data_IF_510344193901
#
_entry.id   IF_510344193901
#
_cell.length_a   1.000
_cell.length_b   1.000
_cell.length_c   1.000
_cell.angle_alpha   90.00
_cell.angle_beta   90.00
_cell.angle_gamma   90.00
#
_symmetry.space_group_name_H-M   'P 1'
#
loop_
_entity.id
_entity.type
_entity.pdbx_description
1 polymer ?
#
# COMPACT_ATOMS: atom_id res chain seq x y z
N UNK A 1 -5.25 3.05 -34.92
CA UNK A 1 -5.58 2.88 -33.29
C UNK A 1 -4.58 1.67 -32.85
N UNK A 2 -3.59 1.95 -31.93
CA UNK A 2 -3.08 0.92 -30.90
C UNK A 2 -4.07 0.47 -29.78
N UNK A 3 -5.13 -0.58 -29.91
CA UNK A 3 -6.00 -1.01 -28.62
C UNK A 3 -5.20 -0.72 -27.61
N UNK A 4 -5.04 0.32 -26.38
CA UNK A 4 -4.55 -0.21 -25.61
C UNK A 4 -5.55 -2.10 -24.64
N UNK A 5 -4.71 -2.82 -24.87
CA UNK A 5 -5.53 -3.87 -24.37
C UNK A 5 -5.80 -3.54 -22.84
N UNK A 6 -7.03 -4.09 -22.67
CA UNK A 6 -7.59 -3.65 -21.02
C UNK A 6 -6.23 -3.85 -20.35
N UNK A 7 -6.08 -3.25 -19.25
CA UNK A 7 -5.71 -3.54 -17.76
C UNK A 7 -5.69 -4.16 -17.15
N UNK A 8 -5.51 -5.70 -17.17
CA UNK A 8 -5.51 -6.84 -16.25
C UNK A 8 -5.61 -6.37 -15.01
N UNK A 9 -6.77 -7.22 -14.61
CA UNK A 9 -6.74 -6.84 -12.87
C UNK A 9 -5.84 -7.76 -12.08
N UNK A 10 -5.18 -7.31 -11.27
CA UNK A 10 -4.58 -7.44 -9.94
C UNK A 10 -4.83 -6.83 -8.78
N UNK A 11 -4.89 -7.79 -7.85
CA UNK A 11 -5.33 -7.37 -6.19
C UNK A 11 -3.82 -6.45 -5.57
N UNK A 12 -4.37 -5.53 -4.96
CA UNK A 12 -3.35 -4.40 -4.35
C UNK A 12 -3.94 -4.16 -3.38
N UNK A 13 -2.88 -3.68 -2.21
CA UNK A 13 -3.23 -2.81 -1.25
C UNK A 13 -2.26 -2.06 -0.98
N UNK A 14 -2.18 -0.79 -0.36
CA UNK A 14 -1.64 0.20 0.39
C UNK A 14 -1.40 -0.16 1.78
N UNK A 15 0.50 -0.31 2.42
CA UNK A 15 0.63 -0.20 3.48
C UNK A 15 1.43 1.99 3.98
N UNK A 16 0.35 1.92 4.56
CA UNK A 16 1.15 3.25 5.35
C UNK A 16 2.15 2.78 6.82
N UNK A 17 3.53 3.16 6.50
CA UNK A 17 4.87 2.74 7.75
C UNK A 17 5.16 3.97 8.12
N UNK A 18 4.93 3.78 9.40
CA UNK A 18 4.89 5.88 9.83
C UNK A 18 6.53 5.58 10.56
N UNK A 19 6.73 6.58 10.22
CA UNK A 19 8.53 7.25 10.02
C UNK A 19 8.91 7.75 11.55
N UNK A 20 7.47 8.01 12.28
CA UNK A 20 7.94 8.46 13.93
C UNK A 20 7.61 6.95 15.04
N UNK A 21 6.57 6.29 14.32
CA UNK A 21 6.41 5.22 15.81
C UNK A 21 6.57 4.18 14.52
N UNK A 22 6.99 2.49 15.16
CA UNK A 22 7.02 1.28 14.83
C UNK A 22 5.57 0.88 14.23
N UNK A 23 4.60 1.42 13.66
CA UNK A 23 3.24 1.43 13.68
C UNK A 23 2.92 1.60 11.95
N UNK A 24 2.05 0.51 11.20
CA UNK A 24 1.39 0.37 9.91
C UNK A 24 -0.01 0.47 10.12
N UNK A 25 -0.40 0.60 9.16
CA UNK A 25 -1.86 1.10 8.25
C UNK A 25 -2.43 0.10 7.21
N UNK A 26 -2.86 -0.87 7.19
CA UNK A 26 -3.21 -2.06 6.15
C UNK A 26 -4.36 -1.47 5.63
N UNK A 27 -4.46 -0.84 4.20
CA UNK A 27 -5.95 -0.84 3.16
C UNK A 27 -6.28 -1.32 2.23
N UNK A 28 -6.99 -2.20 2.12
CA UNK A 28 -8.02 -2.91 1.03
C UNK A 28 -7.81 -1.84 -0.37
N UNK A 29 -7.95 -2.07 -1.43
CA UNK A 29 -7.90 -1.11 -2.90
C UNK A 29 -9.03 -1.13 -3.37
N UNK A 30 -9.93 -0.27 -4.05
CA UNK A 30 -10.57 -0.79 -5.36
C UNK A 30 -9.26 -0.53 -6.64
N UNK A 31 -9.46 -1.68 -7.76
CA UNK A 31 -7.94 -1.55 -8.88
C UNK A 31 -9.62 -1.65 -10.23
N UNK A 32 -9.38 -0.60 -10.93
CA UNK A 32 -10.16 -0.22 -12.48
C UNK A 32 -9.13 -0.17 -12.88
N UNK A 33 -8.92 -0.43 -14.02
CA UNK A 33 -8.26 -0.27 -14.90
C UNK A 33 -6.69 0.49 -14.58
N UNK A 34 -6.31 0.10 -13.69
CA UNK A 34 -4.73 0.42 -12.96
C UNK A 34 -4.76 1.58 -12.50
N UNK A 35 -6.35 2.05 -11.90
CA UNK A 35 -6.43 2.98 -11.37
C UNK A 35 -6.70 2.41 -9.97
N UNK A 36 -5.83 3.04 -9.03
CA UNK A 36 -6.04 2.48 -7.55
C UNK A 36 -6.51 3.35 -6.35
N UNK A 37 -7.82 3.24 -5.50
CA UNK A 37 -8.38 3.86 -4.76
C UNK A 37 -8.53 3.27 -3.38
N UNK A 38 -8.47 3.49 -2.28
CA UNK A 38 -8.91 3.15 -0.90
C UNK A 38 -10.20 2.77 -0.78
N UNK A 39 -10.52 1.21 -0.45
CA UNK A 39 -11.79 0.71 -0.25
C UNK A 39 -12.28 1.42 0.98
N UNK A 40 -13.42 1.54 1.14
CA UNK A 40 -14.04 1.88 2.11
C UNK A 40 -14.37 0.29 3.00
N UNK A 41 -14.00 0.83 4.52
CA UNK A 41 -14.03 -0.62 5.41
C UNK A 41 -12.96 -0.20 6.68
N UNK A 42 -12.43 -0.95 7.68
CA UNK A 42 -11.81 -0.58 8.35
C UNK A 42 -10.32 -1.17 8.18
N UNK A 43 -9.88 0.02 8.29
CA UNK A 43 -8.17 0.23 7.90
C UNK A 43 -7.65 -0.80 9.11
N UNK A 44 -6.96 -1.80 8.76
CA UNK A 44 -6.17 -2.42 9.62
C UNK A 44 -4.76 -2.04 10.37
N UNK A 45 -4.79 -1.74 11.81
CA UNK A 45 -3.64 -1.05 12.61
C UNK A 45 -2.91 -2.15 13.02
N UNK A 46 -1.36 -1.85 13.32
CA UNK A 46 -0.61 -3.12 13.53
C UNK A 46 0.77 -2.33 13.90
N UNK A 47 1.79 -3.49 14.11
CA UNK A 47 2.97 -3.02 14.43
C UNK A 47 3.56 -3.79 13.33
N UNK A 48 4.81 -2.43 13.06
CA UNK A 48 5.15 -2.84 11.94
C UNK A 48 6.71 -3.87 12.19
N UNK A 49 7.06 -3.83 13.29
CA UNK A 49 8.22 -5.13 13.70
C UNK A 49 7.20 -6.59 14.03
N UNK A 50 6.15 -6.49 14.35
CA UNK A 50 5.26 -7.76 14.27
C UNK A 50 4.84 -8.09 12.52
N UNK A 51 6.06 -8.77 12.13
CA UNK A 51 6.08 -8.70 10.80
C UNK A 51 4.99 -10.38 10.14
N UNK A 52 4.58 -10.87 11.26
CA UNK A 52 3.21 -11.97 11.05
C UNK A 52 2.51 -11.26 10.83
N UNK A 53 1.85 -10.43 12.12
CA UNK A 53 0.48 -9.74 11.77
C UNK A 53 0.34 -8.52 10.98
N UNK A 54 1.29 -8.26 10.45
CA UNK A 54 1.70 -7.31 9.50
C UNK A 54 1.40 -8.24 7.81
N UNK A 55 1.58 -9.54 7.96
CA UNK A 55 1.62 -10.38 6.48
C UNK A 55 0.25 -10.52 6.52
N UNK A 56 -0.74 -11.04 7.14
CA UNK A 56 -1.63 -11.46 7.42
C UNK A 56 -3.04 -10.15 7.20
N UNK A 57 -2.45 -9.41 7.66
CA UNK A 57 -3.12 -8.07 7.40
C UNK A 57 -3.02 -7.80 5.80
N UNK A 58 -1.81 -7.58 5.16
CA UNK A 58 -1.83 -7.53 3.92
C UNK A 58 -2.22 -8.63 3.17
N UNK A 59 -2.64 -9.86 3.80
CA UNK A 59 -3.18 -10.96 2.54
C UNK A 59 -4.84 -10.86 2.77
N UNK A 60 -5.23 -10.24 3.76
CA UNK A 60 -6.09 -10.21 4.03
C UNK A 60 -6.81 -8.77 2.96
N UNK A 61 -6.15 -7.70 3.80
CA UNK A 61 -6.48 -6.59 2.38
C UNK A 61 -6.24 -6.75 0.76
N UNK A 62 -5.36 -7.65 0.57
CA UNK A 62 -5.19 -8.49 -1.13
C UNK A 62 -6.64 -9.00 -1.47
N UNK A 63 -6.76 -9.90 -0.61
CA UNK A 63 -8.29 -10.71 -0.88
C UNK A 63 -9.55 -9.68 -0.63
N UNK A 64 -9.53 -8.44 -0.26
CA UNK A 64 -10.51 -8.01 0.00
C UNK A 64 -10.35 -6.55 -1.12
N UNK A 65 -9.55 -6.73 -2.63
CA UNK A 65 -9.14 -5.81 -2.89
C UNK A 65 -10.25 -6.27 -4.29
N UNK A 66 -11.09 -5.28 -4.57
CA UNK A 66 -12.23 -5.74 -5.55
C UNK A 66 -11.76 -4.63 -7.02
N UNK A 67 -12.43 -5.68 -8.30
CA UNK A 67 -12.55 -4.94 -9.47
C UNK A 67 -13.65 -4.56 -9.47
N UNK A 68 -13.95 -2.65 -9.29
CA UNK A 68 -14.64 -1.86 -9.26
C UNK A 68 -14.50 -0.39 -9.37
N UNK A 69 -14.69 0.27 -10.29
CA UNK A 69 -14.91 1.49 -10.87
C UNK A 69 -14.73 2.16 -9.67
N UNK A 70 -14.32 3.14 -9.28
CA UNK A 70 -14.08 4.09 -8.28
C UNK A 70 -15.56 4.90 -7.69
N UNK A 71 -16.74 4.53 -6.69
CA UNK A 71 -17.61 5.46 -7.33
C UNK A 71 -17.48 6.67 -7.31
N UNK A 72 -18.17 7.55 -8.11
CA UNK A 72 -18.59 8.36 -8.89
C UNK A 72 -17.93 9.83 -7.86
N UNK A 73 -17.77 9.65 -7.28
CA UNK A 73 -16.72 10.85 -6.42
C UNK A 73 -15.41 10.96 -6.98
N UNK A 74 -15.26 11.88 -7.85
CA UNK A 74 -14.31 12.68 -8.48
C UNK A 74 -13.32 13.37 -7.41
N UNK A 75 -13.57 13.01 -6.25
CA UNK A 75 -12.74 13.77 -5.36
C UNK A 75 -13.05 13.16 -3.89
N UNK A 76 -12.59 11.99 -3.85
CA UNK A 76 -12.72 11.87 -2.37
C UNK A 76 -11.39 12.29 -1.66
N UNK A 77 -11.70 13.53 -0.93
CA UNK A 77 -10.60 14.06 -0.29
C UNK A 77 -9.61 13.24 0.91
N UNK A 78 -8.66 13.80 0.58
CA UNK A 78 -7.46 12.73 1.53
C UNK A 78 -8.21 12.87 2.98
N UNK A 79 -8.71 13.26 3.10
CA UNK A 79 -9.24 13.37 4.50
C UNK A 79 -10.50 12.37 4.76
N UNK A 80 -11.09 11.79 3.79
CA UNK A 80 -11.84 10.30 4.08
C UNK A 80 -11.33 9.04 3.49
N UNK A 81 -9.48 9.15 3.42
CA UNK A 81 -8.79 7.84 2.87
C UNK A 81 -9.11 7.12 4.80
N UNK A 82 -9.74 5.97 4.00
CA UNK A 82 -9.26 5.05 5.30
C UNK A 82 -8.32 5.05 6.52
N UNK A 83 -7.09 5.11 5.32
CA UNK A 83 -5.86 4.63 6.22
C UNK A 83 -5.62 5.95 7.27
N UNK A 84 -6.20 7.41 6.66
CA UNK A 84 -5.74 8.56 7.29
C UNK A 84 -6.80 8.99 8.54
N UNK A 85 -8.07 8.02 8.58
CA UNK A 85 -8.98 8.13 9.27
C UNK A 85 -8.65 7.30 10.50
N UNK A 86 -7.54 5.88 10.32
CA UNK A 86 -7.54 5.30 11.31
C UNK A 86 -6.20 5.60 11.95
N UNK A 87 -5.46 6.71 11.30
CA UNK A 87 -4.32 7.70 11.61
C UNK A 87 -4.56 8.05 13.00
N UNK A 88 -5.59 8.39 13.30
CA UNK A 88 -6.13 9.54 14.06
C UNK A 88 -5.11 10.94 14.35
N UNK A 89 -4.91 11.60 13.29
CA UNK A 89 -4.10 12.84 13.01
C UNK A 89 -5.52 13.34 12.21
N UNK A 90 -5.12 14.93 12.73
CA UNK A 90 -6.51 15.98 12.31
C UNK A 90 -5.67 16.70 11.42
N UNK A 91 -4.72 16.21 10.67
CA UNK A 91 -4.26 17.25 9.19
C UNK A 91 -3.57 16.24 8.41
N UNK A 92 -4.07 15.86 6.79
CA UNK A 92 -3.55 15.20 6.54
C UNK A 92 -2.31 15.27 5.88
N UNK A 93 -1.72 16.50 5.60
CA UNK A 93 -0.43 16.73 5.35
C UNK A 93 0.39 16.03 6.29
N UNK A 94 0.30 16.18 7.82
CA UNK A 94 0.84 16.00 8.85
C UNK A 94 1.19 14.39 8.62
N UNK A 95 -0.38 13.62 8.06
CA UNK A 95 -0.42 11.98 8.08
C UNK A 95 0.55 11.82 7.07
N UNK A 96 0.78 12.40 5.23
CA UNK A 96 1.45 11.97 4.55
C UNK A 96 3.23 12.18 4.74
N UNK A 97 3.13 13.36 5.84
CA UNK A 97 4.18 13.53 6.20
C UNK A 97 5.09 12.47 6.79
N UNK A 98 4.51 12.05 7.96
CA UNK A 98 4.77 10.90 9.23
C UNK A 98 4.69 9.20 8.60
N UNK A 99 3.94 9.22 7.33
CA UNK A 99 3.88 8.06 6.61
C UNK A 99 4.51 7.74 5.84
N UNK A 100 4.79 6.79 5.05
CA UNK A 100 5.43 6.58 4.00
C UNK A 100 4.22 4.98 3.35
N UNK A 101 4.01 5.70 2.22
CA UNK A 101 2.87 4.71 2.03
C UNK A 101 3.96 3.82 0.38
N UNK A 102 3.78 2.44 1.12
CA UNK A 102 4.20 1.28 0.10
C UNK A 102 2.63 0.84 -0.55
N UNK A 103 3.09 0.18 -2.10
CA UNK A 103 2.16 -0.58 -2.57
C UNK A 103 2.54 -1.53 -2.73
N UNK A 104 1.54 -2.51 -2.22
CA UNK A 104 1.78 -4.19 -2.53
C UNK A 104 1.19 -4.65 -3.58
N UNK A 105 1.20 -5.14 -5.20
CA UNK A 105 0.40 -5.42 -6.05
C UNK A 105 0.54 -6.37 -6.67
N UNK A 106 -0.23 -7.49 -7.38
CA UNK A 106 -0.04 -8.43 -7.97
C UNK A 106 1.15 -8.41 -9.20
N UNK A 107 1.61 -9.43 -9.18
CA UNK A 107 2.38 -9.27 -10.69
C UNK A 107 1.67 -9.91 -11.72
N UNK A 108 0.50 -10.49 -11.40
CA UNK A 108 -0.67 -11.43 -12.58
C UNK A 108 -1.99 -12.00 -11.91
N UNK A 109 -2.90 -11.83 -12.60
CA UNK A 109 -4.04 -12.03 -11.93
C UNK A 109 -4.19 -12.91 -11.45
N UNK A 110 -3.29 -14.19 -11.27
CA UNK A 110 -3.55 -14.99 -9.85
C UNK A 110 -2.92 -14.31 -9.01
N UNK A 111 -2.23 -13.71 -8.68
CA UNK A 111 -1.19 -12.87 -7.41
C UNK A 111 -0.52 -13.60 -7.31
N UNK A 112 0.65 -14.40 -7.37
CA UNK A 112 1.23 -15.56 -7.15
C UNK A 112 2.43 -14.57 -6.80
N UNK A 113 3.11 -13.82 -7.26
CA UNK A 113 3.50 -12.88 -6.95
C UNK A 113 3.67 -11.77 -6.58
N UNK A 114 4.05 -10.36 -5.67
CA UNK A 114 3.67 -8.93 -5.38
C UNK A 114 4.44 -8.31 -5.43
N UNK A 115 4.79 -7.13 -6.54
CA UNK A 115 5.34 -6.33 -6.55
C UNK A 115 5.26 -5.42 -5.05
N UNK A 116 6.08 -4.80 -4.25
CA UNK A 116 6.01 -4.10 -3.36
C UNK A 116 7.08 -2.98 -3.75
N UNK A 117 6.19 -1.41 -3.50
CA UNK A 117 7.27 -0.39 -4.29
C UNK A 117 6.88 0.28 -3.15
N UNK A 118 7.93 1.27 -2.79
CA UNK A 118 8.10 2.66 -1.99
C UNK A 118 7.63 3.69 -1.92
N UNK A 119 6.97 4.37 -1.76
CA UNK A 119 7.35 6.08 -2.34
C UNK A 119 8.41 6.79 -2.94
N UNK A 120 8.38 7.44 -3.62
CA UNK A 120 10.02 8.63 -4.23
C UNK A 120 10.66 8.35 -3.03
N UNK A 121 12.06 8.20 -3.51
CA UNK A 121 13.17 8.74 -2.87
C UNK A 121 13.64 9.87 -2.81
N UNK A 122 13.86 11.15 -1.39
CA UNK A 122 13.62 12.20 -1.75
C UNK A 122 15.04 12.62 -2.24
N UNK A 123 15.77 12.32 -2.42
CA UNK A 123 17.01 12.82 -3.28
C UNK A 123 17.23 12.20 -4.51
N UNK A 124 16.54 11.13 -5.35
CA UNK A 124 16.70 10.89 -6.67
C UNK A 124 15.29 10.76 -7.23
N UNK A 125 14.30 10.91 -6.70
CA UNK A 125 12.71 10.40 -7.31
C UNK A 125 12.75 8.75 -7.64
N UNK A 126 13.95 8.28 -6.93
CA UNK A 126 13.80 6.50 -7.43
C UNK A 126 12.58 5.77 -6.62
N UNK A 127 12.01 4.87 -6.88
CA UNK A 127 11.36 3.70 -6.07
C UNK A 127 12.55 2.58 -5.83
N UNK A 128 12.62 2.49 -4.69
CA UNK A 128 12.90 1.02 -4.12
C UNK A 128 11.71 0.18 -4.18
N UNK A 129 11.88 -1.42 -5.36
CA UNK A 129 10.71 -2.54 -5.48
C UNK A 129 11.66 -3.67 -4.96
N UNK A 130 10.85 -4.48 -4.89
CA UNK A 130 11.26 -5.93 -4.73
C UNK A 130 9.81 -6.94 -5.04
N UNK A 131 9.92 -7.83 -5.98
CA UNK A 131 9.23 -8.88 -5.91
C UNK A 131 9.21 -9.95 -4.78
N UNK A 132 8.11 -10.56 -4.51
CA UNK A 132 8.65 -11.41 -3.20
C UNK A 132 6.81 -12.73 -3.85
N UNK A 133 7.01 -13.79 -3.42
CA UNK A 133 5.92 -14.56 -3.48
C UNK A 133 4.43 -13.62 -2.60
N UNK A 134 3.42 -14.60 -3.15
CA UNK A 134 1.91 -13.85 -2.41
C UNK A 134 1.82 -14.64 -0.96
N UNK A 135 2.87 -14.96 -0.40
CA UNK A 135 2.66 -15.55 0.95
C UNK A 135 2.85 -14.56 2.39
N UNK A 136 2.27 -14.98 3.45
CA UNK A 136 2.12 -14.33 4.70
C UNK A 136 3.87 -14.43 4.74
N UNK A 137 4.81 -15.63 4.64
CA UNK A 137 6.41 -15.62 5.63
C UNK A 137 6.49 -14.81 4.78
N UNK A 138 6.49 -14.41 2.93
CA UNK A 138 7.22 -13.39 2.38
C UNK A 138 7.14 -11.96 2.42
N UNK A 139 5.36 -11.51 2.38
CA UNK A 139 5.21 -10.34 2.42
C UNK A 139 5.32 -9.56 3.57
N UNK A 140 5.49 -9.88 5.26
CA UNK A 140 5.25 -9.12 5.89
C UNK A 140 6.34 -8.64 5.95
N UNK A 141 8.23 -9.36 5.98
CA UNK A 141 9.42 -9.55 6.16
C UNK A 141 10.08 -8.40 5.16
N UNK A 142 9.39 -8.53 3.86
CA UNK A 142 9.77 -7.66 3.02
C UNK A 142 8.89 -6.19 2.48
N UNK A 143 8.41 -6.11 3.12
CA UNK A 143 7.75 -4.74 3.34
C UNK A 143 8.17 -4.21 4.55
N UNK A 144 8.83 -4.68 5.49
CA UNK A 144 9.60 -4.20 6.70
C UNK A 144 10.96 -3.72 6.50
N UNK A 145 11.48 -4.90 5.63
CA UNK A 145 13.08 -4.64 5.27
C UNK A 145 12.82 -3.19 4.25
N UNK A 146 12.19 -3.89 2.87
CA UNK A 146 11.97 -2.47 2.17
C UNK A 146 11.69 -1.14 2.74
N UNK A 147 10.84 -0.71 3.56
CA UNK A 147 10.65 0.38 4.28
C UNK A 147 12.16 0.67 5.26
N UNK A 148 12.79 -0.25 5.83
CA UNK A 148 14.08 0.58 6.55
C UNK A 148 14.91 0.81 5.29
N UNK A 149 15.12 0.32 4.29
CA UNK A 149 16.34 0.73 2.86
C UNK A 149 15.36 1.84 2.63
N UNK A 150 13.91 2.14 2.47
CA UNK A 150 13.42 3.53 1.96
C UNK A 150 13.85 4.77 3.05
N UNK A 151 14.29 4.64 4.58
CA UNK A 151 14.23 5.36 5.45
C UNK A 151 15.44 5.85 5.88
N UNK A 152 16.61 4.83 5.24
CA UNK A 152 18.04 5.14 5.17
C UNK A 152 18.66 5.76 4.18
N UNK A 153 17.83 5.46 3.19
CA UNK A 153 18.12 6.43 1.64
C UNK A 153 17.45 7.99 1.87
N UNK A 154 17.17 8.65 2.87
CA UNK A 154 16.26 9.33 2.98
C UNK A 154 17.45 10.11 4.35
N UNK A 155 18.32 9.42 5.23
CA UNK A 155 19.35 9.63 6.00
C UNK A 155 20.70 9.87 5.56
N UNK A 156 21.01 9.63 4.31
CA UNK A 156 22.09 9.96 3.51
C UNK A 156 21.97 11.06 2.52
#
# INVERSE_FOLDING_TARGET
MIGKAPRRFVKACHVYCSRIARRAIVVALYNHAGIFTEREGEAQVCDLDDVEGLARRIVVALQDCRYEAPPDHAARWRDDWPAYRASGYRAVRRFTHDFARMTVEGTDEANRSCLIQSPPTPHGGERLAVTVPATAEALGPAVSELYARYVSARLD
#
